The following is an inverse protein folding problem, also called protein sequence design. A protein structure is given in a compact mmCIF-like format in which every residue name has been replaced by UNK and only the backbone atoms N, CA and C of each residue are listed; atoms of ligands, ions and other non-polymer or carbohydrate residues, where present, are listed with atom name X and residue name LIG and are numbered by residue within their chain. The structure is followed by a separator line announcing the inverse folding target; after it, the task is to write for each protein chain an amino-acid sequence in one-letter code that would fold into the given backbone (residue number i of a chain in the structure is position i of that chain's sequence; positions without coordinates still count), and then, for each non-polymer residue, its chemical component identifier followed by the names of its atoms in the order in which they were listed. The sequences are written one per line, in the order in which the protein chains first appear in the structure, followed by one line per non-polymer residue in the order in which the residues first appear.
data_IF_590344738995
#
_entry.id   IF_590344738995
#
_cell.length_a   1.000
_cell.length_b   1.000
_cell.length_c   1.000
_cell.angle_alpha   90.00
_cell.angle_beta   90.00
_cell.angle_gamma   90.00
#
_symmetry.space_group_name_H-M   'P 1'
#
loop_
_entity.id
_entity.type
_entity.pdbx_description
1 polymer ?
#
# COMPACT_ATOMS: atom_id res chain seq x y z
N UNK A 1 21.90 -26.16 17.10
CA UNK A 1 21.87 -24.89 16.45
C UNK A 1 21.55 -24.88 15.74
N UNK A 2 20.66 -24.14 15.21
CA UNK A 2 19.70 -23.74 14.30
C UNK A 2 20.53 -23.85 13.04
N UNK A 3 20.69 -24.14 11.52
CA UNK A 3 21.03 -24.18 10.41
C UNK A 3 20.39 -23.07 9.39
N UNK A 4 19.45 -22.57 9.78
CA UNK A 4 18.01 -21.86 9.09
C UNK A 4 18.55 -20.02 9.44
N UNK A 5 18.94 -19.94 11.20
CA UNK A 5 19.72 -19.15 11.36
C UNK A 5 20.64 -18.22 10.76
N UNK A 6 21.92 -19.02 10.65
CA UNK A 6 23.02 -19.01 9.65
C UNK A 6 22.96 -18.65 8.72
N UNK A 7 21.93 -18.96 7.96
CA UNK A 7 21.79 -18.52 6.43
C UNK A 7 21.04 -17.18 6.02
N UNK A 8 20.07 -16.54 7.10
CA UNK A 8 19.52 -15.99 7.06
C UNK A 8 20.17 -14.55 7.18
N UNK A 9 21.27 -14.58 8.20
CA UNK A 9 21.70 -13.26 8.83
C UNK A 9 23.30 -13.17 7.19
N UNK A 10 23.52 -14.05 6.42
CA UNK A 10 24.47 -14.05 5.47
C UNK A 10 23.97 -13.45 4.38
N UNK A 11 22.33 -13.78 4.15
CA UNK A 11 21.65 -13.38 3.19
C UNK A 11 21.20 -11.40 3.35
N UNK A 12 20.93 -11.23 4.67
CA UNK A 12 21.21 -9.82 4.95
C UNK A 12 22.57 -9.07 4.89
N UNK A 13 23.34 -9.65 5.51
CA UNK A 13 24.82 -8.90 4.85
C UNK A 13 25.43 -8.57 3.67
N UNK A 14 25.04 -9.47 2.76
CA UNK A 14 25.28 -9.92 1.52
C UNK A 14 24.07 -8.59 0.87
N UNK A 15 22.78 -8.71 0.72
CA UNK A 15 22.14 -7.13 0.20
C UNK A 15 22.55 -5.95 0.88
N UNK A 16 22.75 -6.22 2.02
CA UNK A 16 23.68 -4.95 2.40
C UNK A 16 25.25 -4.28 1.60
N UNK A 17 26.27 -5.11 1.57
CA UNK A 17 26.95 -4.73 0.62
C UNK A 17 26.72 -4.49 -0.35
N UNK A 18 25.97 -5.12 -1.69
CA UNK A 18 25.74 -4.94 -2.73
C UNK A 18 25.04 -3.27 -2.91
N UNK A 19 23.85 -3.32 -2.15
CA UNK A 19 23.17 -1.29 -1.82
C UNK A 19 24.43 -0.53 -1.82
N UNK A 20 25.43 -0.75 -0.74
CA UNK A 20 26.68 0.33 -0.60
C UNK A 20 27.53 -0.01 -1.59
N UNK A 21 27.80 -0.50 -2.49
CA UNK A 21 28.78 -0.90 -3.45
C UNK A 21 27.99 -0.44 -4.62
N UNK A 22 26.76 -0.46 -4.82
CA UNK A 22 25.38 0.58 -6.17
C UNK A 22 25.43 1.95 -5.58
N UNK A 23 25.48 2.32 -4.39
CA UNK A 23 25.76 3.52 -3.71
C UNK A 23 26.84 4.53 -4.34
N UNK A 24 27.89 4.03 -3.79
CA UNK A 24 29.12 4.35 -4.12
C UNK A 24 29.35 4.39 -5.45
N UNK A 25 29.33 3.42 -6.65
CA UNK A 25 29.66 3.81 -7.60
C UNK A 25 28.58 4.45 -8.56
N UNK A 26 27.24 5.03 -8.22
CA UNK A 26 26.28 6.06 -8.65
C UNK A 26 27.04 7.28 -8.08
N UNK A 27 27.66 7.41 -6.63
CA UNK A 27 28.36 8.77 -6.07
C UNK A 27 29.33 9.20 -6.98
N UNK A 28 30.17 7.90 -7.82
CA UNK A 28 31.16 8.43 -8.72
C UNK A 28 30.99 8.68 -9.89
N UNK A 29 29.96 7.76 -10.61
CA UNK A 29 29.32 8.50 -11.86
C UNK A 29 28.47 9.82 -11.91
N UNK A 30 27.97 10.20 -10.25
CA UNK A 30 27.54 11.91 -10.65
C UNK A 30 28.69 12.94 -10.46
N UNK A 31 29.77 12.56 -9.81
CA UNK A 31 30.86 13.24 -9.61
C UNK A 31 31.50 13.25 -10.63
N UNK A 32 31.73 12.17 -11.62
CA UNK A 32 32.44 12.31 -12.94
C UNK A 32 31.75 13.00 -14.12
N UNK A 33 30.26 13.16 -14.05
CA UNK A 33 29.14 13.77 -14.76
C UNK A 33 29.19 15.19 -14.77
N UNK A 34 29.47 15.55 -13.12
CA UNK A 34 29.79 16.81 -12.80
C UNK A 34 31.16 17.44 -12.98
N UNK A 35 32.30 16.61 -13.62
CA UNK A 35 33.08 17.48 -13.36
C UNK A 35 33.39 17.86 -15.56
N UNK A 36 32.22 16.56 -16.25
CA UNK A 36 32.33 16.82 -17.11
C UNK A 36 30.95 18.18 -17.75
N UNK A 37 30.60 18.23 -16.74
CA UNK A 37 29.49 19.40 -17.41
C UNK A 37 29.82 21.08 -16.94
N UNK A 38 30.86 20.83 -15.83
CA UNK A 38 31.60 22.70 -15.89
C UNK A 38 32.26 23.15 -17.13
N UNK A 39 32.27 22.49 -18.04
CA UNK A 39 32.22 23.26 -19.43
C UNK A 39 31.18 24.03 -20.57
N UNK A 40 30.38 24.35 -19.86
CA UNK A 40 29.13 24.93 -20.71
C UNK A 40 28.26 25.72 -19.11
N UNK A 41 28.57 27.20 -19.88
CA UNK A 41 27.48 28.52 -19.01
C UNK A 41 26.59 28.08 -19.07
N UNK A 42 26.14 28.04 -17.90
CA UNK A 42 25.39 28.08 -17.12
C UNK A 42 25.37 29.15 -15.71
N UNK A 43 24.66 30.19 -15.50
CA UNK A 43 24.92 30.67 -13.92
C UNK A 43 25.14 29.39 -13.10
N UNK A 44 26.44 28.93 -12.27
CA UNK A 44 27.03 28.12 -11.59
C UNK A 44 26.14 28.55 -10.40
N UNK A 45 25.14 27.89 -10.13
CA UNK A 45 24.68 28.02 -8.33
C UNK A 45 25.45 26.89 -7.84
N UNK A 46 26.21 27.20 -7.06
CA UNK A 46 26.89 26.86 -6.02
C UNK A 46 26.39 25.56 -5.43
N UNK A 47 27.00 23.95 -5.88
CA UNK A 47 25.96 23.47 -4.82
C UNK A 47 26.21 22.88 -3.83
N UNK A 48 27.32 23.42 -3.18
CA UNK A 48 27.65 23.54 -1.62
C UNK A 48 26.86 24.69 -1.05
N UNK A 49 26.81 25.66 -1.26
CA UNK A 49 25.70 26.82 -0.94
C UNK A 49 24.54 26.34 -1.15
N UNK A 50 24.25 25.40 -2.22
CA UNK A 50 22.59 25.03 -1.85
C UNK A 50 22.25 23.65 -0.86
N UNK A 51 23.53 23.36 -0.68
CA UNK A 51 23.30 22.19 0.79
C UNK A 51 23.46 22.54 1.84
N UNK A 52 24.13 23.79 2.15
CA UNK A 52 24.16 24.30 3.56
C UNK A 52 22.72 25.32 3.69
N UNK A 53 21.75 25.63 2.80
CA UNK A 53 20.37 26.40 3.23
C UNK A 53 19.54 25.51 3.61
N UNK A 54 19.61 26.43 5.15
CA UNK A 54 18.82 26.06 6.11
C UNK A 54 17.44 26.15 5.35
N UNK A 55 16.71 26.41 4.76
CA UNK A 55 15.22 26.63 3.94
C UNK A 55 15.42 25.17 3.07
N UNK A 56 16.26 24.77 2.45
CA UNK A 56 16.21 23.47 1.63
C UNK A 56 16.30 22.18 2.64
N UNK A 57 16.92 22.05 3.55
CA UNK A 57 16.75 21.41 4.66
C UNK A 57 15.58 20.94 5.18
N UNK A 58 15.00 21.93 5.58
CA UNK A 58 13.86 21.98 6.44
C UNK A 58 12.62 21.45 5.03
N UNK A 59 12.43 21.81 4.37
CA UNK A 59 11.90 21.46 2.75
C UNK A 59 12.09 19.83 2.92
N UNK A 60 13.70 19.22 2.86
CA UNK A 60 13.89 17.71 2.82
C UNK A 60 13.12 17.17 3.80
N UNK A 61 13.74 17.85 4.99
CA UNK A 61 12.87 17.56 6.34
C UNK A 61 11.81 16.92 6.37
N UNK A 62 10.43 18.22 5.91
CA UNK A 62 9.41 17.63 5.95
C UNK A 62 8.65 16.98 4.70
N UNK A 63 9.28 17.14 3.74
CA UNK A 63 8.99 15.98 2.79
C UNK A 63 9.32 14.92 3.26
N UNK A 64 10.26 14.19 3.85
CA UNK A 64 11.11 12.99 4.09
C UNK A 64 10.00 12.68 5.48
N UNK A 65 9.62 13.15 6.78
CA UNK A 65 8.30 12.78 7.22
C UNK A 65 6.80 13.25 6.60
N UNK A 66 6.54 13.73 5.97
CA UNK A 66 5.33 13.25 5.24
C UNK A 66 5.13 11.99 4.44
N UNK A 67 6.52 11.50 3.61
CA UNK A 67 6.57 10.06 3.15
C UNK A 67 6.36 8.90 4.28
N UNK A 68 7.59 9.08 5.14
CA UNK A 68 7.19 8.34 6.41
C UNK A 68 5.88 8.68 7.00
N UNK A 69 4.98 9.50 7.26
CA UNK A 69 3.16 9.49 7.66
C UNK A 69 2.93 8.64 6.92
N UNK A 70 3.20 8.92 5.42
CA UNK A 70 1.85 8.04 4.79
C UNK A 70 2.41 6.79 4.53
N UNK A 71 3.89 6.45 4.52
CA UNK A 71 4.27 4.75 4.53
C UNK A 71 3.99 4.30 5.97
N UNK A 72 3.81 4.71 7.16
CA UNK A 72 2.78 4.34 8.90
C UNK A 72 1.71 4.24 8.26
N UNK A 73 1.34 4.93 7.54
CA UNK A 73 -0.24 4.94 7.59
C UNK A 73 -1.34 3.55 6.74
N UNK A 74 -0.25 3.62 5.56
CA UNK A 74 -0.70 2.51 4.68
C UNK A 74 -0.26 1.36 5.29
N UNK A 75 0.86 1.29 6.10
CA UNK A 75 1.06 0.14 6.59
C UNK A 75 0.33 -0.73 8.02
N UNK A 76 -0.18 0.60 8.44
CA UNK A 76 -1.80 0.45 9.74
C UNK A 76 -2.66 -0.39 9.05
N UNK A 77 -2.72 0.53 7.67
CA UNK A 77 -4.34 -0.35 7.13
C UNK A 77 -3.72 -1.48 6.53
N UNK A 78 -2.56 -1.78 5.93
CA UNK A 78 -2.58 -3.12 5.07
C UNK A 78 -2.55 -4.41 6.28
N UNK A 79 -1.94 -3.76 7.69
CA UNK A 79 -1.95 -4.71 9.18
C UNK A 79 -3.46 -5.13 9.57
N UNK A 80 -4.76 -4.17 8.96
CA UNK A 80 -5.78 -4.45 9.29
C UNK A 80 -6.46 -4.67 8.16
N UNK A 81 -6.21 -4.88 7.36
CA UNK A 81 -6.38 -6.26 5.76
C UNK A 81 -6.70 -5.39 4.66
N UNK A 82 -6.17 -4.24 4.88
CA UNK A 82 -6.55 -2.89 3.68
C UNK A 82 -5.67 -3.60 2.36
N UNK A 83 -6.18 -2.94 1.34
CA UNK A 83 -5.29 -3.72 -0.32
C UNK A 83 -5.47 -5.04 -0.39
N UNK A 84 -6.38 -5.89 0.25
CA UNK A 84 -6.57 -7.01 -0.43
C UNK A 84 -8.04 -7.73 -0.12
N UNK A 85 -8.72 -8.21 -1.21
CA UNK A 85 -9.64 -8.79 -1.58
C UNK A 85 -10.08 -10.38 -0.47
N UNK A 86 -10.66 -10.37 0.49
CA UNK A 86 -10.67 -11.20 1.26
C UNK A 86 -12.40 -12.16 1.28
N UNK A 87 -12.65 -13.23 1.48
CA UNK A 87 -13.51 -13.80 1.89
C UNK A 87 -13.80 -13.91 3.22
N UNK A 88 -14.84 -13.18 4.25
CA UNK A 88 -15.39 -13.51 5.12
C UNK A 88 -16.58 -13.97 5.58
N UNK A 89 -16.51 -14.72 7.14
CA UNK A 89 -17.97 -14.97 7.49
C UNK A 89 -18.89 -14.65 8.33
N UNK A 90 -20.20 -14.61 8.20
CA UNK A 90 -21.34 -13.68 8.66
C UNK A 90 -21.07 -13.16 9.57
N UNK A 91 -20.22 -14.04 11.04
CA UNK A 91 -20.09 -13.55 12.42
C UNK A 91 -18.79 -12.25 12.06
N UNK A 92 -18.34 -12.24 11.08
CA UNK A 92 -17.03 -11.05 11.20
C UNK A 92 -17.48 -9.43 10.30
N UNK A 93 -18.33 -9.61 9.40
CA UNK A 93 -19.53 -8.55 8.86
C UNK A 93 -19.19 -7.53 9.58
N UNK A 94 -19.84 -7.75 10.50
CA UNK A 94 -19.77 -6.09 11.47
C UNK A 94 -19.04 -5.45 11.57
N UNK A 95 -17.66 -6.28 12.11
CA UNK A 95 -16.74 -6.14 12.80
C UNK A 95 -15.26 -5.62 11.60
N UNK A 96 -15.78 -6.09 10.19
CA UNK A 96 -14.92 -6.05 9.18
C UNK A 96 -15.25 -4.83 8.35
N UNK A 97 -16.74 -4.10 8.64
CA UNK A 97 -17.67 -3.00 7.79
C UNK A 97 -17.30 -2.10 8.95
N UNK A 98 -17.64 -1.90 10.06
CA UNK A 98 -16.83 -0.80 11.05
C UNK A 98 -15.91 -0.35 11.46
N UNK A 99 -14.97 -1.38 11.23
CA UNK A 99 -13.54 -1.30 11.58
C UNK A 99 -12.75 -0.13 10.73
N UNK A 100 -13.29 0.05 9.51
CA UNK A 100 -12.84 1.08 8.47
C UNK A 100 -13.81 1.72 8.17
N UNK A 101 -12.90 3.17 7.63
CA UNK A 101 -13.86 4.60 7.26
C UNK A 101 -14.92 3.84 6.39
N UNK A 102 -14.35 3.07 5.32
CA UNK A 102 -14.87 2.71 4.04
C UNK A 102 -14.69 1.38 3.47
N UNK A 103 -15.53 0.68 3.93
CA UNK A 103 -15.66 -0.43 3.07
C UNK A 103 -16.82 -0.83 2.17
N UNK A 104 -16.31 -2.27 0.95
CA UNK A 104 -16.38 -2.85 0.14
C UNK A 104 -17.22 -3.93 0.33
N UNK A 105 -18.42 -4.55 0.61
CA UNK A 105 -18.79 -5.87 0.46
C UNK A 105 -19.42 -6.26 -0.92
N UNK A 106 -18.93 -7.83 -1.30
CA UNK A 106 -19.66 -7.81 -2.47
C UNK A 106 -20.18 -9.23 -1.42
N UNK A 107 -21.65 -10.00 -1.98
CA UNK A 107 -22.63 -10.43 -1.59
C UNK A 107 -22.40 -11.22 -3.18
N UNK A 108 -21.97 -12.25 -2.89
CA UNK A 108 -21.81 -13.03 -3.97
C UNK A 108 -22.40 -14.82 -3.79
N UNK A 109 -22.55 -15.55 -4.74
CA UNK A 109 -22.93 -17.05 -4.57
C UNK A 109 -21.90 -17.63 -6.09
N UNK A 110 -21.27 -18.89 -5.52
CA UNK A 110 -20.38 -19.56 -6.13
C UNK A 110 -20.96 -19.93 -7.60
N UNK A 111 -21.99 -20.52 -8.04
CA UNK A 111 -22.94 -21.08 -9.15
C UNK A 111 -22.90 -19.58 -10.00
N UNK A 112 -23.23 -18.51 -9.29
CA UNK A 112 -23.21 -17.33 -10.35
C UNK A 112 -21.78 -16.48 -10.97
N UNK A 113 -21.96 -17.20 -12.37
CA UNK A 113 -20.92 -16.34 -12.97
C UNK A 113 -20.56 -14.81 -13.42
N UNK A 114 -21.55 -14.38 -13.13
CA UNK A 114 -21.43 -12.99 -12.73
C UNK A 114 -20.78 -12.26 -11.86
N UNK A 115 -21.14 -13.35 -10.43
CA UNK A 115 -20.55 -13.74 -9.11
C UNK A 115 -18.60 -12.97 -9.65
N UNK A 116 -18.33 -14.40 -10.66
CA UNK A 116 -16.59 -14.51 -10.74
C UNK A 116 -16.28 -13.30 -11.48
N UNK A 117 -17.17 -12.61 -12.73
CA UNK A 117 -16.19 -11.38 -13.06
C UNK A 117 -16.52 -9.73 -12.04
N UNK A 118 -17.53 -9.79 -10.87
CA UNK A 118 -17.24 -8.72 -10.34
C UNK A 118 -15.87 -9.21 -9.26
N UNK A 119 -15.62 -10.64 -8.83
CA UNK A 119 -14.19 -10.83 -7.81
C UNK A 119 -13.07 -10.47 -8.61
N UNK A 120 -13.39 -10.42 -10.01
CA UNK A 120 -11.93 -10.70 -10.94
C UNK A 120 -11.68 -8.74 -10.88
N UNK A 121 -12.66 -7.54 -10.82
CA UNK A 121 -12.31 -6.52 -10.93
C UNK A 121 -12.16 -6.08 -9.56
N UNK A 122 -12.82 -6.72 -8.72
CA UNK A 122 -12.53 -5.99 -6.99
C UNK A 122 -11.44 -6.53 -6.51
N UNK A 123 -10.98 -7.65 -6.91
CA UNK A 123 -9.39 -7.89 -6.58
C UNK A 123 -8.54 -7.63 -6.92
N UNK A 124 -8.29 -6.72 -8.43
CA UNK A 124 -7.56 -5.63 -9.07
C UNK A 124 -7.73 -4.58 -8.07
N UNK A 125 -8.78 -3.97 -7.99
CA UNK A 125 -9.17 -2.89 -7.53
C UNK A 125 -8.45 -2.37 -5.80
N UNK A 126 -8.71 -3.90 -5.23
CA UNK A 126 -8.24 -3.64 -3.66
C UNK A 126 -6.94 -3.10 -3.30
N UNK A 127 -5.72 -3.57 -4.21
CA UNK A 127 -4.60 -2.76 -3.57
C UNK A 127 -4.31 -1.49 -4.52
N UNK A 128 -5.40 -1.30 -5.19
CA UNK A 128 -4.90 0.03 -5.78
C UNK A 128 -5.70 1.11 -4.39
N UNK A 129 -6.88 0.72 -3.84
CA UNK A 129 -7.51 1.70 -3.27
C UNK A 129 -7.05 1.10 -1.53
N UNK A 130 -6.15 1.46 -1.07
CA UNK A 130 -5.75 0.80 0.60
C UNK A 130 -6.22 1.52 1.51
N UNK A 131 -6.92 2.70 0.88
CA UNK A 131 -8.07 3.55 1.98
C UNK A 131 -9.23 2.70 2.00
N UNK A 132 -9.48 2.09 1.22
CA UNK A 132 -10.93 1.30 1.35
C UNK A 132 -10.83 -0.47 1.54
N UNK A 133 -11.81 -0.98 2.48
CA UNK A 133 -11.54 -2.29 2.63
C UNK A 133 -12.48 -2.97 1.69
N UNK A 134 -11.80 -4.12 0.66
CA UNK A 134 -12.66 -5.16 0.36
C UNK A 134 -12.90 -6.43 0.90
N UNK A 135 -14.05 -6.67 1.06
CA UNK A 135 -14.56 -7.90 1.42
C UNK A 135 -15.48 -8.38 0.52
N UNK A 136 -15.64 -9.72 0.60
CA UNK A 136 -16.92 -10.78 0.06
C UNK A 136 -17.44 -12.15 1.50
N UNK A 137 -18.68 -11.87 0.79
CA UNK A 137 -19.50 -12.94 1.82
C UNK A 137 -20.51 -13.20 0.90
N UNK A 138 -20.41 -15.02 0.85
CA UNK A 138 -21.43 -16.30 0.72
C UNK A 138 -22.78 -15.91 0.61
N UNK A 139 -23.60 -15.67 0.02
CA UNK A 139 -25.46 -14.89 0.59
C UNK A 139 -25.68 -16.13 0.58
N UNK A 140 -25.85 -17.45 0.67
CA UNK A 140 -25.98 -18.64 1.30
C UNK A 140 -25.79 -18.68 2.78
N UNK A 141 -24.48 -18.40 3.08
CA UNK A 141 -24.12 -18.46 4.61
C UNK A 141 -24.27 -17.41 5.41
N UNK A 142 -24.89 -16.24 4.90
CA UNK A 142 -25.01 -15.30 5.20
C UNK A 142 -26.88 -14.56 5.18
N UNK A 143 -27.73 -15.36 5.45
CA UNK A 143 -29.28 -14.94 5.29
C UNK A 143 -29.51 -14.05 6.05
N UNK A 144 -28.66 -13.58 7.27
CA UNK A 144 -29.59 -12.79 8.17
C UNK A 144 -29.32 -11.20 7.78
N UNK A 145 -27.89 -11.06 7.04
CA UNK A 145 -27.52 -9.65 6.18
C UNK A 145 -28.21 -9.62 4.90
N UNK A 146 -28.58 -10.94 3.91
CA UNK A 146 -29.09 -10.57 2.85
C UNK A 146 -30.42 -10.09 2.99
N UNK A 147 -31.34 -10.37 3.93
CA UNK A 147 -32.20 -10.34 4.50
C UNK A 147 -32.69 -8.93 5.04
N UNK A 148 -31.73 -8.56 6.20
CA UNK A 148 -31.89 -7.45 6.51
C UNK A 148 -31.29 -6.17 5.69
N UNK A 149 -30.29 -6.33 5.02
CA UNK A 149 -30.06 -5.58 3.44
C UNK A 149 -31.11 -5.57 1.85
N UNK A 150 -31.61 -6.43 2.43
CA UNK A 150 -33.07 -6.65 1.27
C UNK A 150 -32.43 -6.75 0.12
N UNK A 151 -31.42 -7.93 -0.10
CA UNK A 151 -30.41 -8.50 -0.84
C UNK A 151 -31.72 -9.61 -1.78
N UNK A 152 -31.79 -9.03 -3.45
CA UNK A 152 -32.64 -9.98 -4.21
C UNK A 152 -31.97 -10.47 -5.27
N UNK A 153 -30.68 -10.31 -5.84
CA UNK A 153 -30.14 -10.08 -7.12
C UNK A 153 -28.63 -10.45 -6.57
N UNK A 154 -28.15 -11.06 -7.20
CA UNK A 154 -26.49 -11.43 -7.12
C UNK A 154 -25.79 -10.96 -8.48
N UNK A 155 -24.80 -10.91 -9.10
CA UNK A 155 -23.44 -10.11 -7.82
C UNK A 155 -24.73 -8.73 -7.03
N UNK A 156 -23.99 -8.52 -5.28
CA UNK A 156 -24.69 -7.41 -5.09
C UNK A 156 -23.32 -6.60 -4.44
N UNK A 157 -23.35 -5.59 -4.79
CA UNK A 157 -22.05 -4.99 -3.92
C UNK A 157 -22.94 -3.90 -3.28
N UNK A 158 -22.30 -4.04 -1.97
CA UNK A 158 -22.33 -2.24 -0.89
C UNK A 158 -21.50 -2.05 -0.36
N UNK A 159 -21.33 -0.58 -0.57
CA UNK A 159 -20.64 0.65 -0.11
C UNK A 159 -20.76 0.50 1.05
N UNK A 160 -19.90 0.13 1.89
CA UNK A 160 -20.35 1.38 3.48
C UNK A 160 -19.38 2.59 3.81
N UNK A 161 -19.92 3.50 4.18
CA UNK A 161 -18.78 4.60 4.59
C UNK A 161 -19.39 5.12 6.13
N UNK A 162 -18.47 5.25 6.98
CA UNK A 162 -18.43 6.20 8.01
C UNK A 162 -18.64 7.47 8.25
N UNK A 163 -19.66 8.24 8.32
CA UNK A 163 -20.27 9.30 8.52
C UNK A 163 -20.04 9.45 9.76
N UNK A 164 -18.35 9.55 10.21
CA UNK A 164 -17.98 10.21 11.36
C UNK A 164 -18.10 11.63 11.37
N UNK A 165 -18.93 12.36 11.23
CA UNK A 165 -19.22 14.26 11.99
C UNK A 165 -18.67 14.46 13.21
#
# INVERSE_FOLDING_TARGET
MDPDSVKSTLSNLAFGNVIAAAARDYQKELLDKEKAQASSSNDEVDLDELMDDPELEKLHSDRIAALKKEAEKRQVLQMKGHGEYKEIGEGDFLAEVTGSEKAICHFYHKEFYRCKIMDKHLKALAPKHIGTKFIKLDAENAPFFVTKLGIKTLPCVIIFRSDNV
#
